data_IF_227199801367
#
_entry.id   IF_227199801367
#
_cell.length_a   1.000
_cell.length_b   1.000
_cell.length_c   1.000
_cell.angle_alpha   90.00
_cell.angle_beta   90.00
_cell.angle_gamma   90.00
#
_symmetry.space_group_name_H-M   'P 1'
#
loop_
_entity.id
_entity.type
_entity.pdbx_description
1 polymer ?
#
# COMPACT_ATOMS: atom_id res chain seq x y z
N UNK A 1 -39.83 -14.40 -13.79
CA UNK A 1 -39.10 -13.87 -12.73
C UNK A 1 -38.03 -15.25 -12.40
N UNK A 2 -37.33 -15.31 -12.33
CA UNK A 2 -36.50 -16.67 -12.22
C UNK A 2 -35.92 -16.65 -10.92
N UNK A 3 -35.99 -17.48 -9.64
CA UNK A 3 -35.53 -17.41 -8.20
C UNK A 3 -34.47 -17.31 -8.13
N UNK A 4 -33.95 -16.15 -7.40
CA UNK A 4 -32.80 -15.96 -6.72
C UNK A 4 -31.66 -17.33 -6.06
N UNK A 5 -31.00 -17.76 -6.52
CA UNK A 5 -29.86 -18.65 -6.36
C UNK A 5 -29.20 -18.05 -5.22
N UNK A 6 -29.64 -18.71 -4.13
CA UNK A 6 -29.07 -18.39 -2.75
C UNK A 6 -27.56 -17.95 -2.75
N UNK A 7 -27.16 -16.71 -2.05
CA UNK A 7 -25.72 -16.23 -1.95
C UNK A 7 -24.76 -18.10 -1.82
N UNK A 8 -25.41 -18.58 -1.02
CA UNK A 8 -24.47 -19.88 -0.68
C UNK A 8 -24.14 -20.96 -1.40
N UNK A 9 -25.28 -21.12 -2.27
CA UNK A 9 -25.33 -21.86 -3.72
C UNK A 9 -24.00 -21.93 -4.17
N UNK A 10 -23.58 -20.59 -4.70
CA UNK A 10 -22.37 -20.62 -5.70
C UNK A 10 -21.15 -20.76 -5.41
N UNK A 11 -20.63 -20.76 -4.10
CA UNK A 11 -19.15 -21.48 -3.79
C UNK A 11 -18.85 -22.81 -3.79
N UNK A 12 -20.47 -23.57 -3.68
CA UNK A 12 -20.33 -25.21 -3.50
C UNK A 12 -20.40 -26.03 -5.05
N UNK A 13 -20.83 -25.06 -6.20
CA UNK A 13 -20.83 -25.72 -7.35
C UNK A 13 -19.50 -25.40 -8.47
N UNK A 14 -19.21 -23.85 -7.83
CA UNK A 14 -17.87 -23.43 -8.25
C UNK A 14 -16.47 -24.39 -8.06
N UNK A 15 -16.67 -24.85 -6.75
CA UNK A 15 -15.74 -25.64 -6.84
C UNK A 15 -15.44 -26.82 -7.28
N UNK A 16 -16.45 -27.36 -7.63
CA UNK A 16 -16.90 -28.39 -8.77
C UNK A 16 -16.30 -28.47 -10.04
N UNK A 17 -15.94 -27.18 -10.57
CA UNK A 17 -15.81 -26.21 -11.75
C UNK A 17 -14.55 -26.24 -12.11
N UNK A 18 -13.07 -25.92 -10.92
CA UNK A 18 -12.34 -25.79 -11.74
C UNK A 18 -11.09 -26.04 -9.90
N UNK A 19 -10.09 -26.54 -9.91
CA UNK A 19 -9.31 -26.90 -8.28
C UNK A 19 -8.82 -25.17 -7.72
N UNK A 20 -9.06 -24.05 -9.02
CA UNK A 20 -8.33 -23.11 -9.11
C UNK A 20 -9.88 -22.41 -7.70
N UNK A 21 -11.28 -22.94 -8.63
CA UNK A 21 -12.15 -22.12 -7.24
C UNK A 21 -12.14 -22.50 -6.20
N UNK A 22 -11.94 -24.04 -5.87
CA UNK A 22 -11.92 -24.59 -4.46
C UNK A 22 -10.55 -23.62 -3.46
N UNK A 23 -9.37 -22.98 -4.47
CA UNK A 23 -8.53 -22.64 -3.20
C UNK A 23 -8.82 -20.93 -2.88
N UNK A 24 -9.65 -20.82 -4.39
CA UNK A 24 -9.94 -19.38 -4.01
C UNK A 24 -10.96 -19.16 -2.48
N UNK A 25 -11.71 -19.72 -2.14
CA UNK A 25 -12.45 -19.74 -0.87
C UNK A 25 -11.16 -19.99 0.38
N UNK A 26 -10.52 -20.41 0.18
CA UNK A 26 -8.95 -20.78 1.07
C UNK A 26 -8.45 -19.51 1.71
N UNK A 27 -7.96 -19.42 3.07
CA UNK A 27 -6.78 -18.73 3.32
C UNK A 27 -5.81 -19.19 2.64
N UNK A 28 -4.68 -18.50 3.25
CA UNK A 28 -2.93 -18.76 2.34
C UNK A 28 -2.74 -19.37 3.72
N UNK A 29 -2.86 -19.23 4.90
CA UNK A 29 -2.43 -20.50 5.90
C UNK A 29 -3.12 -21.73 5.84
N UNK A 30 -4.21 -22.04 5.66
CA UNK A 30 -5.09 -23.38 5.36
C UNK A 30 -4.51 -24.04 4.74
N UNK A 31 -4.16 -23.74 3.54
CA UNK A 31 -3.37 -23.76 2.36
C UNK A 31 -1.99 -24.85 2.81
N UNK A 32 -1.25 -23.58 3.14
CA UNK A 32 0.50 -23.42 3.51
C UNK A 32 0.63 -24.99 4.64
N UNK A 33 -0.67 -24.52 5.79
CA UNK A 33 -0.89 -25.75 6.77
C UNK A 33 -0.49 -27.67 6.39
N UNK A 34 -1.46 -27.37 5.17
CA UNK A 34 -1.97 -28.43 4.59
C UNK A 34 -1.02 -29.13 3.68
N UNK A 35 0.61 -28.12 2.83
CA UNK A 35 1.44 -28.63 2.66
C UNK A 35 2.61 -29.10 3.13
N UNK A 36 2.88 -28.88 4.30
CA UNK A 36 3.90 -29.15 5.49
C UNK A 36 4.00 -29.00 7.20
N UNK A 37 4.65 -29.90 7.47
CA UNK A 37 4.36 -29.17 8.90
C UNK A 37 5.52 -28.39 9.34
N UNK A 38 6.69 -28.29 9.25
CA UNK A 38 7.62 -27.30 8.89
C UNK A 38 7.07 -25.68 9.21
N UNK A 39 7.59 -25.09 10.66
CA UNK A 39 7.21 -24.03 10.49
C UNK A 39 7.73 -22.93 9.79
N UNK A 40 8.89 -23.29 9.31
CA UNK A 40 10.15 -22.05 8.57
C UNK A 40 10.16 -22.21 7.06
N UNK A 41 9.45 -23.36 6.64
CA UNK A 41 9.08 -23.40 5.62
C UNK A 41 7.47 -23.00 5.33
N UNK A 42 6.76 -22.82 5.84
CA UNK A 42 5.53 -22.24 6.15
C UNK A 42 5.27 -20.52 6.11
N UNK A 43 6.39 -19.78 7.07
CA UNK A 43 6.49 -18.74 6.94
C UNK A 43 7.49 -18.40 5.40
N UNK A 44 8.58 -18.83 5.10
CA UNK A 44 8.76 -19.07 3.58
C UNK A 44 7.90 -19.12 2.66
N UNK A 45 6.76 -20.00 2.90
CA UNK A 45 6.03 -20.10 1.62
C UNK A 45 4.73 -18.50 1.55
N UNK A 46 4.99 -18.38 2.96
CA UNK A 46 3.71 -16.70 2.97
C UNK A 46 4.73 -15.69 3.36
N UNK A 47 5.75 -15.29 3.16
CA UNK A 47 6.49 -13.93 3.39
C UNK A 47 6.20 -12.77 2.57
N UNK A 48 5.69 -13.10 1.39
CA UNK A 48 5.12 -11.93 0.90
C UNK A 48 3.56 -11.11 0.92
N UNK A 49 2.80 -11.61 2.15
CA UNK A 49 2.05 -11.24 2.59
C UNK A 49 1.75 -9.55 2.55
N UNK A 50 3.09 -8.97 3.37
CA UNK A 50 2.98 -7.47 3.14
C UNK A 50 2.56 -6.76 1.98
N UNK A 51 2.81 -7.20 0.71
CA UNK A 51 2.24 -7.04 -0.77
C UNK A 51 1.23 -6.62 -1.09
N UNK A 52 0.07 -7.73 -0.20
CA UNK A 52 -1.31 -7.48 -0.16
C UNK A 52 -2.15 -6.66 1.15
N UNK A 53 -0.83 -6.79 2.24
CA UNK A 53 -1.39 -6.42 3.53
C UNK A 53 -2.82 -7.07 4.48
N UNK A 54 -2.89 -8.24 4.39
CA UNK A 54 -3.43 -9.11 4.92
C UNK A 54 -2.65 -10.19 5.58
N UNK A 55 -2.94 -10.43 6.66
CA UNK A 55 -1.92 -11.70 7.17
C UNK A 55 -2.43 -12.77 6.74
N UNK A 56 -2.07 -14.06 7.04
CA UNK A 56 -1.64 -15.32 6.53
C UNK A 56 -2.95 -15.92 6.44
N UNK A 57 -3.45 -16.31 7.83
CA UNK A 57 -5.10 -16.58 8.20
C UNK A 57 -5.88 -15.86 7.57
N UNK A 58 -6.17 -14.94 7.13
CA UNK A 58 -7.28 -14.01 6.32
C UNK A 58 -6.58 -13.97 4.96
N UNK A 59 -5.59 -13.96 3.86
CA UNK A 59 -5.14 -13.54 2.71
C UNK A 59 -6.04 -14.62 1.87
N UNK A 60 -6.37 -14.31 0.67
CA UNK A 60 -7.02 -15.73 -0.11
C UNK A 60 -6.08 -16.48 -0.74
N UNK A 61 -5.77 -17.16 -0.97
CA UNK A 61 -4.70 -17.95 -1.46
C UNK A 61 -4.89 -18.02 -3.07
N UNK A 62 -5.58 -17.60 -3.41
CA UNK A 62 -5.65 -17.31 -5.01
C UNK A 62 -4.99 -16.47 -5.27
N UNK A 63 -5.10 -15.10 -4.41
CA UNK A 63 -4.56 -13.70 -5.19
C UNK A 63 -3.20 -13.93 -3.87
N UNK A 64 -2.48 -14.87 -3.32
CA UNK A 64 -1.15 -15.15 -3.45
C UNK A 64 -0.54 -15.85 -4.10
N UNK A 65 -0.61 -17.24 -4.80
CA UNK A 65 -0.74 -17.69 -6.17
C UNK A 65 -0.71 -17.14 -7.25
N UNK A 66 -1.70 -16.09 -7.62
CA UNK A 66 -1.59 -14.91 -8.64
C UNK A 66 -0.21 -14.14 -8.81
N UNK A 67 0.46 -13.47 -7.43
CA UNK A 67 1.22 -13.20 -7.47
C UNK A 67 2.51 -13.59 -7.13
N UNK A 68 3.10 -14.85 -6.45
CA UNK A 68 3.96 -15.70 -7.14
C UNK A 68 4.23 -16.16 -8.03
N UNK A 69 2.68 -16.36 -9.17
CA UNK A 69 3.00 -16.69 -10.41
C UNK A 69 3.50 -15.66 -10.99
N UNK A 70 3.71 -14.45 -10.66
CA UNK A 70 3.80 -12.97 -11.38
C UNK A 70 5.18 -13.11 -10.93
N UNK A 71 5.30 -13.19 -10.02
CA UNK A 71 7.32 -13.00 -9.36
C UNK A 71 8.02 -14.04 -9.75
N UNK A 72 7.63 -15.23 -10.52
CA UNK A 72 8.24 -16.71 -10.95
C UNK A 72 8.96 -15.99 -12.31
N UNK A 73 8.25 -14.91 -12.91
CA UNK A 73 8.60 -14.22 -14.33
C UNK A 73 9.36 -13.02 -14.28
N UNK A 74 9.35 -12.63 -12.92
CA UNK A 74 10.60 -11.62 -12.93
C UNK A 74 9.76 -10.39 -11.68
N UNK A 75 10.83 -9.62 -10.83
CA UNK A 75 10.57 -8.46 -10.51
C UNK A 75 11.36 -7.26 -11.11
N UNK A 76 10.37 -6.94 -12.32
CA UNK A 76 11.05 -5.63 -13.04
C UNK A 76 11.23 -4.12 -12.31
N UNK A 77 12.29 -3.44 -12.61
CA UNK A 77 12.27 -1.97 -12.04
C UNK A 77 12.58 -1.08 -13.11
N UNK A 78 11.66 0.10 -13.08
CA UNK A 78 11.97 0.87 -14.47
C UNK A 78 12.62 1.68 -14.33
N UNK A 79 13.41 2.62 -15.44
CA UNK A 79 14.99 3.07 -15.42
C UNK A 79 14.43 4.52 -15.13
N UNK A 80 14.73 5.14 -14.21
CA UNK A 80 14.32 6.58 -14.03
C UNK A 80 12.93 6.43 -12.53
N UNK A 81 12.88 4.97 -12.06
CA UNK A 81 11.91 4.90 -10.84
C UNK A 81 10.19 5.23 -11.05
N UNK A 82 9.61 5.06 -10.18
CA UNK A 82 8.23 4.67 -10.61
C UNK A 82 7.36 5.82 -11.29
N UNK A 83 8.25 6.80 -11.26
CA UNK A 83 7.27 8.15 -11.81
C UNK A 83 7.54 7.72 -13.16
N UNK A 84 8.15 7.07 -13.68
CA UNK A 84 8.31 6.81 -15.61
C UNK A 84 6.87 6.56 -16.21
N UNK A 85 6.45 5.32 -15.22
CA UNK A 85 4.79 4.79 -15.37
C UNK A 85 3.95 5.80 -15.43
N UNK A 86 3.81 6.88 -14.44
CA UNK A 86 2.81 8.02 -14.87
C UNK A 86 3.29 8.86 -15.84
N UNK A 87 4.87 9.06 -16.32
CA UNK A 87 5.15 10.14 -17.34
C UNK A 87 4.78 9.33 -18.92
N UNK A 88 5.05 8.23 -18.58
CA UNK A 88 4.73 7.60 -19.93
C UNK A 88 2.99 7.46 -20.22
N UNK A 89 2.47 7.32 -19.69
CA UNK A 89 1.23 6.58 -19.46
C UNK A 89 0.24 8.43 -19.49
N UNK A 90 0.96 9.76 -19.22
CA UNK A 90 0.20 10.82 -19.59
C UNK A 90 0.56 11.29 -20.98
N UNK A 91 1.93 10.52 -21.74
CA UNK A 91 1.82 11.07 -22.93
C UNK A 91 0.98 10.42 -23.87
N UNK A 92 0.23 8.54 -23.66
CA UNK A 92 -0.48 7.95 -24.16
C UNK A 92 -1.78 8.54 -24.32
N UNK A 93 -2.20 9.06 -23.15
CA UNK A 93 -3.68 9.91 -23.01
C UNK A 93 -3.63 11.38 -23.96
N UNK A 94 -2.51 12.27 -23.94
CA UNK A 94 -2.59 13.18 -24.45
C UNK A 94 -2.54 12.95 -26.19
N UNK A 95 -2.01 12.17 -26.71
CA UNK A 95 -2.13 11.82 -28.01
C UNK A 95 -3.08 11.07 -28.81
N UNK A 96 -4.01 10.52 -27.81
CA UNK A 96 -5.56 10.25 -27.71
C UNK A 96 -6.19 11.12 -28.01
N UNK A 97 -6.11 12.51 -27.84
CA UNK A 97 -6.51 13.97 -26.95
C UNK A 97 -7.35 14.15 -26.03
N UNK A 98 -6.91 13.10 -25.10
CA UNK A 98 -7.52 13.29 -23.59
C UNK A 98 -6.42 14.75 -22.97
N UNK A 99 -7.07 15.19 -21.93
CA UNK A 99 -5.94 15.81 -20.94
C UNK A 99 -5.94 15.41 -19.70
N UNK A 100 -4.73 15.75 -19.12
CA UNK A 100 -4.28 15.30 -17.71
C UNK A 100 -4.11 16.56 -16.62
N UNK A 101 -4.76 16.62 -15.78
CA UNK A 101 -5.09 17.99 -15.22
C UNK A 101 -4.96 17.49 -13.24
N UNK A 102 -3.12 18.13 -13.38
CA UNK A 102 -2.46 18.28 -12.39
C UNK A 102 -3.17 19.37 -11.44
N UNK A 103 -3.43 19.54 -9.78
CA UNK A 103 -3.74 20.18 -8.98
C UNK A 103 -4.73 20.57 -9.14
N UNK A 104 -5.91 19.74 -9.54
CA UNK A 104 -6.75 20.11 -9.66
C UNK A 104 -8.12 18.92 -8.85
N UNK A 105 -8.47 19.21 -7.22
CA UNK A 105 -9.02 18.71 -6.66
C UNK A 105 -10.63 18.35 -6.94
N UNK A 106 -10.62 17.13 -7.27
CA UNK A 106 -12.23 17.13 -7.77
C UNK A 106 -12.85 17.39 -6.11
N UNK A 107 -13.89 17.97 -5.86
CA UNK A 107 -14.66 18.18 -4.59
C UNK A 107 -15.79 17.67 -4.75
N UNK A 108 -16.72 17.35 -5.65
CA UNK A 108 -18.03 16.53 -5.95
C UNK A 108 -18.23 15.96 -7.05
N UNK A 109 -19.36 14.89 -7.01
CA UNK A 109 -19.37 13.95 -8.34
C UNK A 109 -20.83 14.85 -8.94
N UNK A 110 -21.35 15.33 -9.63
CA UNK A 110 -22.29 15.95 -10.30
C UNK A 110 -23.78 15.06 -10.55
N UNK A 111 -24.62 14.30 -10.47
CA UNK A 111 -25.61 14.30 -10.26
C UNK A 111 -26.99 14.89 -11.23
N UNK A 112 -27.43 14.20 -12.25
CA UNK A 112 -29.09 14.60 -13.21
C UNK A 112 -29.87 14.20 -12.12
N UNK A 113 -31.00 14.82 -12.67
CA UNK A 113 -32.42 14.69 -11.91
C UNK A 113 -32.82 13.41 -11.71
N UNK A 114 -32.65 12.28 -13.10
CA UNK A 114 -32.12 11.03 -12.59
C UNK A 114 -31.56 10.15 -11.56
N UNK A 115 -30.77 11.06 -11.15
CA UNK A 115 -29.47 10.16 -10.34
C UNK A 115 -27.96 9.66 -11.06
N UNK A 116 -28.12 9.83 -12.21
CA UNK A 116 -27.08 9.34 -13.05
C UNK A 116 -25.80 10.19 -12.82
N UNK A 117 -24.77 10.11 -12.70
CA UNK A 117 -23.07 10.66 -12.84
C UNK A 117 -23.56 11.75 -14.31
N UNK A 118 -22.96 12.96 -14.29
CA UNK A 118 -22.91 13.69 -15.21
C UNK A 118 -21.62 14.33 -15.17
N UNK A 119 -20.84 14.42 -14.26
CA UNK A 119 -19.93 15.67 -14.52
C UNK A 119 -19.24 15.63 -12.79
N UNK A 120 -18.41 16.48 -12.20
CA UNK A 120 -17.01 16.51 -11.36
C UNK A 120 -17.20 18.24 -11.18
N UNK A 121 -17.24 18.61 -10.19
CA UNK A 121 -17.24 19.79 -9.63
C UNK A 121 -15.36 19.87 -9.12
N UNK A 122 -14.91 20.50 -9.39
CA UNK A 122 -13.70 20.84 -9.37
C UNK A 122 -12.88 21.92 -8.57
N UNK A 123 -11.73 22.14 -7.56
CA UNK A 123 -11.68 23.40 -7.18
C UNK A 123 -9.94 24.29 -7.88
N UNK A 124 -10.26 25.14 -7.92
CA UNK A 124 -8.83 25.92 -8.58
C UNK A 124 -8.98 26.95 -7.98
N UNK A 125 -8.26 27.14 -6.97
CA UNK A 125 -8.05 28.07 -5.59
C UNK A 125 -9.24 27.71 -4.82
N UNK A 126 -9.50 29.12 -4.90
CA UNK A 126 -10.79 29.21 -3.86
C UNK A 126 -12.01 29.29 -5.06
N UNK A 127 -11.78 29.11 -6.42
CA UNK A 127 -13.11 28.84 -7.25
C UNK A 127 -13.50 27.68 -7.76
N UNK A 128 -14.46 27.34 -7.85
CA UNK A 128 -15.07 25.85 -8.36
C UNK A 128 -15.87 26.08 -9.60
N UNK A 129 -15.07 25.03 -10.65
CA UNK A 129 -15.56 24.72 -11.51
C UNK A 129 -15.78 23.37 -11.88
N UNK A 130 -17.37 23.15 -12.81
CA UNK A 130 -17.99 22.24 -13.12
C UNK A 130 -17.42 21.36 -14.10
N UNK A 131 -17.01 20.59 -14.40
CA UNK A 131 -16.71 19.52 -16.04
C UNK A 131 -17.49 18.58 -16.04
N UNK A 132 -18.44 18.93 -17.26
CA UNK A 132 -19.51 17.92 -17.37
C UNK A 132 -19.01 16.64 -18.41
N UNK A 133 -19.53 15.80 -18.03
CA UNK A 133 -19.07 13.65 -18.80
C UNK A 133 -20.37 13.35 -18.52
N UNK A 134 -20.27 12.02 -20.02
CA UNK A 134 -21.26 11.58 -19.93
C UNK A 134 -21.29 10.13 -18.90
N UNK A 135 -19.77 10.25 -18.64
CA UNK A 135 -19.41 8.79 -17.69
C UNK A 135 -18.36 9.37 -17.04
N UNK A 136 -18.37 8.80 -15.67
CA UNK A 136 -17.32 9.25 -14.62
C UNK A 136 -16.70 8.00 -13.92
N UNK A 137 -15.99 8.02 -14.28
CA UNK A 137 -14.75 7.16 -13.79
C UNK A 137 -14.39 7.55 -12.63
N UNK A 138 -14.09 6.73 -10.86
CA UNK A 138 -13.51 7.26 -9.85
C UNK A 138 -12.43 6.32 -9.26
N UNK A 139 -11.28 6.60 -9.36
CA UNK A 139 -10.17 5.75 -8.89
C UNK A 139 -9.97 6.48 -7.33
N UNK A 140 -10.74 7.22 -6.75
CA UNK A 140 -10.31 8.06 -5.54
C UNK A 140 -10.26 6.77 -4.58
N UNK A 141 -10.81 5.95 -4.58
CA UNK A 141 -11.68 4.92 -3.50
C UNK A 141 -12.54 4.50 -3.15
N UNK A 142 -13.03 3.55 -2.81
CA UNK A 142 -14.94 3.55 -2.24
C UNK A 142 -14.71 4.26 -1.25
N UNK A 143 -14.20 4.64 -0.50
CA UNK A 143 -14.91 5.64 0.79
C UNK A 143 -14.35 7.22 0.43
N UNK A 144 -13.46 7.43 -0.58
CA UNK A 144 -13.78 8.39 -0.48
C UNK A 144 -15.00 9.08 -1.75
N UNK A 145 -14.68 7.78 -2.39
CA UNK A 145 -16.01 8.86 -3.51
C UNK A 145 -17.43 8.48 -3.03
N UNK A 146 -17.79 7.53 -2.32
CA UNK A 146 -19.17 7.39 -1.87
C UNK A 146 -19.53 8.18 -0.45
N UNK A 147 -18.28 8.49 0.52
CA UNK A 147 -18.09 8.99 1.57
C UNK A 147 -18.38 10.34 1.82
N UNK A 148 -17.06 11.15 0.22
CA UNK A 148 -16.97 12.36 0.68
C UNK A 148 -17.48 12.91 -1.03
N UNK A 149 -16.92 12.05 -2.11
CA UNK A 149 -17.60 13.09 -3.48
C UNK A 149 -18.59 12.83 -3.74
N UNK A 150 -19.52 12.05 -3.20
CA UNK A 150 -20.86 11.85 -3.82
C UNK A 150 -21.71 13.22 -3.24
N UNK A 151 -23.02 13.34 -3.79
CA UNK A 151 -23.82 13.89 -3.32
C UNK A 151 -24.13 13.35 -1.69
N UNK A 152 -24.58 14.14 -0.56
CA UNK A 152 -25.47 13.56 0.32
C UNK A 152 -26.83 12.47 0.61
N UNK A 153 -27.30 12.76 -0.86
CA UNK A 153 -28.44 11.86 -1.23
C UNK A 153 -28.40 10.82 -1.54
N UNK A 154 -27.78 10.58 -2.25
CA UNK A 154 -26.74 9.68 -2.98
C UNK A 154 -26.30 8.60 -1.86
N UNK A 155 -25.11 9.56 -1.16
CA UNK A 155 -24.37 8.58 0.27
C UNK A 155 -25.53 7.96 0.96
N UNK A 156 -26.54 8.16 1.27
CA UNK A 156 -27.44 7.53 2.16
C UNK A 156 -28.59 6.28 1.43
N UNK A 157 -28.02 6.38 -0.09
CA UNK A 157 -29.17 5.14 -0.49
C UNK A 157 -28.37 3.93 -0.35
N UNK A 158 -29.65 2.86 -0.18
CA UNK A 158 -29.17 1.60 0.61
C UNK A 158 -28.13 1.01 -0.11
N UNK A 159 -28.29 0.94 -1.55
CA UNK A 159 -26.80 0.14 -2.25
C UNK A 159 -25.98 0.31 -1.83
N UNK A 160 -25.56 1.90 -1.92
CA UNK A 160 -24.14 2.47 -1.79
C UNK A 160 -23.56 2.36 -0.03
N UNK A 161 -24.74 2.45 0.88
CA UNK A 161 -24.46 1.81 1.97
C UNK A 161 -24.19 0.35 2.27
N UNK A 162 -24.98 -0.52 1.21
CA UNK A 162 -24.73 -1.75 1.15
C UNK A 162 -23.16 -2.17 0.80
N UNK A 163 -22.86 -1.76 -0.14
CA UNK A 163 -21.37 -1.88 -0.83
C UNK A 163 -20.27 -1.32 0.48
N UNK A 164 -20.35 -0.11 0.85
CA UNK A 164 -19.58 0.13 1.94
C UNK A 164 -19.23 -0.92 3.16
N UNK A 165 -20.09 -1.49 3.71
CA UNK A 165 -20.45 -2.67 4.50
C UNK A 165 -19.65 -3.99 4.43
N UNK A 166 -19.27 -4.04 2.77
CA UNK A 166 -18.76 -5.01 2.26
C UNK A 166 -17.04 -4.53 2.64
N UNK A 167 -16.97 -3.62 2.30
CA UNK A 167 -15.09 -3.29 2.44
C UNK A 167 -14.89 -2.68 4.50
N UNK A 168 -13.32 -2.95 4.76
CA UNK A 168 -12.62 -2.00 5.84
C UNK A 168 -11.59 -1.24 5.15
N UNK A 169 -11.09 -0.51 6.03
CA UNK A 169 -10.26 0.21 5.44
C UNK A 169 -8.70 -1.05 5.91
N UNK A 170 -7.71 -1.08 4.60
CA UNK A 170 -6.52 -1.90 5.02
C UNK A 170 -5.56 -1.26 6.33
N UNK A 171 -4.75 -1.96 6.95
CA UNK A 171 -3.37 -1.48 7.61
C UNK A 171 -3.12 -0.58 7.38
N UNK A 172 -2.61 0.97 7.84
CA UNK A 172 -1.51 1.45 7.80
C UNK A 172 -0.30 1.01 7.40
N UNK A 173 0.75 2.32 7.07
CA UNK A 173 2.56 1.42 6.67
C UNK A 173 3.02 2.82 7.74
N UNK A 174 3.80 2.68 7.62
CA UNK A 174 5.22 3.11 7.94
C UNK A 174 6.42 3.28 7.38
N UNK A 175 6.48 4.41 6.96
CA UNK A 175 8.06 4.49 5.62
C UNK A 175 9.77 5.10 6.07
N UNK A 176 10.37 4.69 5.87
CA UNK A 176 11.75 5.32 6.30
C UNK A 176 12.25 5.36 4.50
N UNK A 177 12.57 6.67 4.79
CA UNK A 177 13.12 7.12 3.32
C UNK A 177 15.04 7.33 3.58
N UNK A 178 15.81 7.40 3.77
CA UNK A 178 16.96 7.40 3.40
C UNK A 178 17.78 7.77 2.02
N UNK A 179 18.87 8.93 2.35
CA UNK A 179 19.19 9.48 1.53
C UNK A 179 20.90 9.39 2.23
N UNK A 180 22.20 8.50 1.20
CA UNK A 180 23.16 8.29 1.30
C UNK A 180 24.13 9.08 0.74
N UNK A 181 25.36 9.26 1.10
CA UNK A 181 26.49 9.62 0.31
C UNK A 181 27.18 8.40 0.57
N UNK A 182 27.42 8.52 -1.17
CA UNK A 182 28.00 7.31 -1.91
C UNK A 182 27.91 6.17 -2.93
N UNK A 183 28.00 5.69 -3.59
CA UNK A 183 27.96 5.07 -4.79
C UNK A 183 27.56 3.59 -4.39
N UNK A 184 26.30 3.00 -4.85
CA UNK A 184 26.22 1.77 -4.21
C UNK A 184 27.42 0.50 -4.02
N UNK A 185 28.09 0.16 -4.66
CA UNK A 185 29.67 -0.22 -4.84
C UNK A 185 29.75 0.22 -3.59
N UNK A 186 30.29 1.39 -3.16
CA UNK A 186 31.56 1.71 -1.99
C UNK A 186 30.32 1.68 -0.71
N UNK A 187 28.83 1.05 -0.62
CA UNK A 187 27.97 1.49 0.70
C UNK A 187 27.78 -0.10 0.45
N UNK A 188 27.99 -1.07 -0.40
CA UNK A 188 27.37 -2.56 -0.58
C UNK A 188 26.24 -2.65 -1.18
N UNK A 189 25.57 -1.81 -1.63
CA UNK A 189 23.84 -1.91 -1.82
C UNK A 189 24.14 -2.49 -2.85
N UNK A 190 23.03 -3.81 -2.94
CA UNK A 190 22.31 -4.74 -4.05
C UNK A 190 21.09 -4.28 -4.31
N UNK A 191 20.91 -4.39 -5.45
CA UNK A 191 19.67 -4.27 -6.24
C UNK A 191 18.78 -5.37 -5.78
N UNK A 192 18.37 -5.57 -4.26
CA UNK A 192 17.88 -5.98 -3.83
C UNK A 192 16.58 -5.71 -2.97
N UNK A 193 15.64 -6.69 -2.35
CA UNK A 193 14.81 -6.71 -1.79
C UNK A 193 14.65 -7.23 -0.69
N UNK A 194 14.52 -6.81 0.67
CA UNK A 194 14.66 -7.91 1.88
C UNK A 194 13.31 -7.76 2.49
N UNK A 195 12.92 -8.90 2.88
CA UNK A 195 11.91 -9.06 3.90
C UNK A 195 12.21 -9.48 4.66
N UNK A 196 12.35 -9.01 5.94
CA UNK A 196 13.00 -9.01 7.59
C UNK A 196 11.95 -9.09 8.21
N UNK A 197 11.99 -10.92 9.07
CA UNK A 197 11.25 -11.09 10.16
C UNK A 197 12.10 -11.31 10.87
N UNK A 198 11.23 -10.89 12.75
CA UNK A 198 12.31 -11.91 13.82
C UNK A 198 11.25 -12.66 14.26
N UNK A 199 10.38 -13.46 13.26
CA UNK A 199 10.22 -14.76 13.79
C UNK A 199 9.60 -15.32 12.63
N UNK A 200 9.53 -16.45 13.09
CA UNK A 200 8.56 -17.69 11.81
C UNK A 200 7.26 -17.39 12.19
N UNK A 201 5.94 -17.39 13.11
CA UNK A 201 4.73 -17.29 12.82
C UNK A 201 4.49 -15.61 12.66
N UNK A 202 4.54 -15.97 11.14
CA UNK A 202 3.71 -14.65 10.62
C UNK A 202 2.35 -13.87 11.24
N UNK A 203 0.88 -14.39 11.20
CA UNK A 203 0.16 -14.20 12.02
C UNK A 203 0.47 -13.86 13.31
N UNK A 204 0.64 -14.26 14.77
CA UNK A 204 0.87 -13.85 15.81
C UNK A 204 1.80 -12.82 15.95
N UNK A 205 2.55 -12.96 15.34
CA UNK A 205 3.94 -11.32 15.02
C UNK A 205 2.89 -10.37 14.74
N UNK A 206 2.36 -10.73 14.09
CA UNK A 206 1.38 -9.16 13.58
C UNK A 206 -0.01 -8.90 14.27
N UNK A 207 -0.19 -10.33 14.78
CA UNK A 207 -2.07 -9.75 16.01
C UNK A 207 -0.76 -9.03 17.27
N UNK A 208 0.26 -9.76 17.39
CA UNK A 208 0.34 -9.07 18.95
C UNK A 208 0.86 -7.71 18.47
N UNK A 209 1.73 -7.28 17.62
CA UNK A 209 2.14 -6.07 17.37
C UNK A 209 0.87 -5.13 17.06
N UNK A 210 0.12 -5.51 16.29
CA UNK A 210 -1.69 -3.95 16.14
C UNK A 210 -2.36 -4.02 17.29
N UNK A 211 -2.23 -5.15 18.16
CA UNK A 211 -2.95 -5.33 19.45
C UNK A 211 -2.27 -4.23 20.69
N UNK A 212 -0.98 -4.18 20.49
CA UNK A 212 0.22 -3.22 21.26
C UNK A 212 -0.06 -1.79 21.32
N UNK A 213 -0.02 -1.28 22.35
CA UNK A 213 0.40 0.34 22.32
C UNK A 213 1.28 0.81 21.42
N UNK A 214 1.23 1.97 21.04
CA UNK A 214 1.99 2.60 19.98
C UNK A 214 3.89 2.55 20.31
N UNK A 215 3.58 2.83 21.81
CA UNK A 215 5.45 2.85 22.75
C UNK A 215 6.19 1.51 22.21
N UNK A 216 4.90 0.25 22.38
CA UNK A 216 5.03 -1.18 22.40
C UNK A 216 5.56 -1.66 20.93
N UNK A 217 4.81 -1.00 20.23
CA UNK A 217 4.47 -0.96 18.78
C UNK A 217 5.52 -0.28 18.54
N UNK A 218 6.95 0.40 18.42
CA UNK A 218 7.28 1.37 18.31
C UNK A 218 8.70 0.45 18.54
N UNK A 219 9.05 -0.83 19.45
CA UNK A 219 10.17 -1.22 19.95
C UNK A 219 10.25 -2.54 19.19
N UNK A 220 9.23 -3.31 18.86
CA UNK A 220 8.83 -4.89 18.37
C UNK A 220 8.14 -4.65 16.89
N UNK A 221 8.81 -4.36 15.87
CA UNK A 221 8.32 -4.20 14.47
C UNK A 221 8.59 -5.30 14.21
N UNK A 222 7.75 -6.03 13.45
CA UNK A 222 7.21 -7.40 13.41
C UNK A 222 7.48 -8.01 11.72
N UNK A 223 8.08 -6.99 10.76
CA UNK A 223 8.00 -6.75 9.81
C UNK A 223 9.12 -5.83 9.34
N UNK A 224 9.70 -5.72 8.44
CA UNK A 224 10.61 -4.64 7.91
C UNK A 224 11.09 -5.07 5.87
N UNK A 225 10.29 -4.18 5.29
CA UNK A 225 10.47 -4.44 3.92
C UNK A 225 11.60 -3.46 3.45
N UNK A 226 12.85 -3.74 2.84
CA UNK A 226 13.60 -2.90 2.92
C UNK A 226 14.12 -2.97 1.39
N UNK A 227 14.32 -1.56 0.57
CA UNK A 227 15.05 -1.68 -0.94
C UNK A 227 15.65 -0.82 -1.44
N UNK A 228 16.61 -0.86 -2.11
CA UNK A 228 17.54 0.06 -2.71
C UNK A 228 16.87 0.32 -3.80
N UNK A 229 16.66 1.71 -3.95
CA UNK A 229 16.06 2.02 -5.45
C UNK A 229 17.19 2.24 -5.96
N UNK A 230 18.03 3.47 -5.87
CA UNK A 230 19.34 3.47 -6.80
C UNK A 230 20.14 2.26 -7.02
N UNK A 231 20.24 1.14 -6.04
CA UNK A 231 20.99 0.19 -6.85
C UNK A 231 20.10 -0.33 -7.63
N UNK A 232 19.06 -0.39 -7.82
CA UNK A 232 18.21 -1.03 -8.73
C UNK A 232 18.07 -0.37 -10.22
N UNK A 233 17.92 0.73 -10.24
CA UNK A 233 18.06 1.65 -11.16
C UNK A 233 19.80 2.07 -12.10
N UNK A 234 19.81 1.09 -13.31
CA UNK A 234 21.06 1.48 -14.07
C UNK A 234 21.63 3.00 -14.12
N UNK A 235 20.50 3.92 -14.48
CA UNK A 235 20.63 5.19 -14.80
C UNK A 235 21.36 6.10 -13.74
N UNK A 236 21.10 5.51 -11.97
CA UNK A 236 21.03 6.36 -11.49
C UNK A 236 22.29 7.51 -10.94
N UNK A 237 23.36 6.62 -11.51
CA UNK A 237 24.89 6.98 -10.65
C UNK A 237 25.09 8.30 -11.77
N UNK A 238 24.41 7.94 -13.24
CA UNK A 238 24.72 9.76 -14.36
C UNK A 238 23.82 10.47 -13.71
N UNK A 239 22.33 10.31 -13.26
CA UNK A 239 21.98 11.44 -12.38
C UNK A 239 22.42 12.09 -11.26
N UNK A 240 22.34 11.18 -10.60
CA UNK A 240 22.46 11.52 -9.00
C UNK A 240 24.40 10.85 -8.23
N UNK A 241 25.39 11.40 -8.67
CA UNK A 241 26.39 10.72 -8.90
C UNK A 241 27.20 10.87 -7.51
N UNK A 242 27.45 9.49 -6.90
CA UNK A 242 28.32 9.67 -5.61
C UNK A 242 27.26 9.73 -4.29
N UNK A 243 25.29 9.24 -4.80
CA UNK A 243 24.48 9.43 -3.67
C UNK A 243 23.76 8.13 -3.91
N UNK A 244 23.54 7.70 -2.99
CA UNK A 244 22.01 6.48 -2.73
C UNK A 244 20.72 6.10 -1.93
N UNK A 245 19.80 5.74 -2.01
CA UNK A 245 18.71 5.76 -1.28
C UNK A 245 18.27 4.32 -1.32
N UNK A 246 17.63 4.34 0.16
CA UNK A 246 16.86 3.68 0.87
C UNK A 246 15.98 3.77 0.97
N UNK A 247 14.63 3.05 1.03
CA UNK A 247 12.89 2.67 1.30
C UNK A 247 13.20 1.51 1.69
N UNK A 248 12.36 2.17 3.16
CA UNK A 248 11.79 1.04 4.22
C UNK A 248 10.60 1.11 4.53
N UNK A 249 9.31 -0.33 4.54
CA UNK A 249 8.10 0.29 5.15
C UNK A 249 8.03 -0.43 5.59
N UNK A 250 7.00 -0.90 6.86
CA UNK A 250 6.04 -1.67 7.48
C UNK A 250 4.94 -1.27 7.92
N UNK A 251 3.98 -1.99 8.60
CA UNK A 251 2.89 -1.31 9.15
C UNK A 251 2.47 -0.68 10.07
N UNK A 252 2.04 0.45 9.95
CA UNK A 252 1.22 0.93 11.35
C UNK A 252 -0.24 1.29 11.23
N UNK A 253 -0.68 0.89 12.11
CA UNK A 253 -2.14 1.34 12.63
C UNK A 253 -2.67 3.24 12.64
N UNK A 254 -3.06 3.57 12.24
CA UNK A 254 -3.55 4.85 11.89
C UNK A 254 -3.65 5.51 13.27
N UNK A 255 -4.74 4.69 14.15
CA UNK A 255 -4.38 5.30 15.76
C UNK A 255 -3.98 5.89 16.10
N UNK A 256 -2.58 5.09 15.98
CA UNK A 256 -1.60 5.49 16.79
C UNK A 256 -0.94 7.06 16.80
N UNK A 257 -1.51 7.75 15.50
CA UNK A 257 -1.18 8.73 15.00
C UNK A 257 -2.24 9.74 14.52
N UNK A 258 -3.22 9.12 15.21
CA UNK A 258 -4.82 9.99 15.07
C UNK A 258 -4.78 10.96 15.70
N UNK A 259 -4.15 11.47 17.10
CA UNK A 259 -3.95 12.63 17.71
C UNK A 259 -3.33 13.67 16.77
N UNK A 260 -2.71 13.46 15.73
CA UNK A 260 -2.59 15.03 14.96
C UNK A 260 -3.09 14.92 13.88
N UNK A 261 -4.53 14.20 13.76
CA UNK A 261 -4.68 14.34 11.87
C UNK A 261 -5.04 15.52 11.63
N UNK A 262 -5.70 16.42 12.57
CA UNK A 262 -6.28 17.69 11.93
C UNK A 262 -4.90 18.82 12.02
N UNK A 263 -3.75 18.22 12.40
CA UNK A 263 -2.56 19.63 12.55
C UNK A 263 -2.25 18.97 10.84
N UNK A 264 -1.35 20.75 10.60
CA UNK A 264 -1.14 20.95 9.33
C UNK A 264 0.32 20.22 9.02
N UNK A 265 0.29 19.27 7.41
CA UNK A 265 0.99 18.38 6.92
C UNK A 265 2.56 19.44 7.37
N UNK A 266 3.58 18.89 7.66
CA UNK A 266 4.46 19.06 8.09
C UNK A 266 5.06 20.32 9.52
N UNK A 267 3.45 20.23 10.40
CA UNK A 267 3.76 21.17 11.28
C UNK A 267 2.42 20.52 12.39
N UNK A 268 3.34 19.07 13.06
CA UNK A 268 2.37 18.85 13.71
C UNK A 268 3.20 18.48 15.28
N UNK A 269 4.42 19.41 15.32
CA UNK A 269 5.05 19.75 16.84
C UNK A 269 5.72 18.36 17.10
N UNK A 270 6.57 18.64 18.48
CA UNK A 270 7.51 17.99 18.71
C UNK A 270 7.51 16.64 19.19
N UNK A 271 5.78 16.48 19.58
CA UNK A 271 5.64 15.22 19.95
C UNK A 271 5.36 14.32 19.21
N UNK A 272 4.57 14.41 17.76
CA UNK A 272 4.60 13.63 16.70
C UNK A 272 6.10 13.29 16.49
N UNK A 273 6.83 14.36 15.99
CA UNK A 273 7.99 13.84 15.48
C UNK A 273 8.92 13.28 16.43
N UNK A 274 8.80 13.12 18.07
CA UNK A 274 9.63 12.34 18.76
C UNK A 274 9.08 10.46 18.54
N UNK A 275 7.01 10.94 18.46
CA UNK A 275 6.55 9.33 18.28
C UNK A 275 7.32 8.49 17.22
N UNK A 276 7.19 9.74 16.29
CA UNK A 276 7.66 9.16 14.54
C UNK A 276 9.18 8.80 14.78
N UNK A 277 9.98 9.67 15.52
CA UNK A 277 11.11 9.07 15.68
C UNK A 277 11.47 7.55 16.58
N UNK A 278 11.14 6.99 17.37
CA UNK A 278 11.03 6.10 17.88
C UNK A 278 10.89 5.03 16.64
N UNK A 279 9.75 4.79 15.96
CA UNK A 279 9.80 4.10 14.92
C UNK A 279 10.80 3.77 13.92
N UNK A 280 11.39 5.04 13.59
CA UNK A 280 12.75 5.43 13.02
C UNK A 280 14.18 4.82 13.51
N UNK A 281 14.30 5.01 14.80
CA UNK A 281 15.63 4.74 15.29
C UNK A 281 15.04 2.66 15.73
N UNK A 282 14.36 2.59 16.09
CA UNK A 282 14.06 0.77 15.95
C UNK A 282 14.47 0.19 14.02
N UNK A 283 13.90 0.79 13.09
CA UNK A 283 14.00 0.45 12.08
C UNK A 283 15.39 0.27 11.66
N UNK A 284 16.21 1.78 11.63
CA UNK A 284 17.24 2.18 11.23
C UNK A 284 18.51 0.98 12.35
N UNK A 285 17.96 0.60 13.44
CA UNK A 285 18.65 -0.41 14.17
C UNK A 285 19.02 -2.08 13.23
N UNK A 286 17.62 -2.22 12.33
CA UNK A 286 18.01 -3.52 11.77
C UNK A 286 18.61 -2.95 10.39
N UNK A 287 18.20 -1.87 10.00
CA UNK A 287 19.10 -1.54 8.58
C UNK A 287 20.37 -1.56 8.75
N UNK A 288 21.16 -1.08 9.70
CA UNK A 288 22.31 -0.94 10.17
C UNK A 288 23.26 -2.69 10.40
N UNK A 289 22.62 -3.64 11.08
CA UNK A 289 23.00 -5.34 10.41
C UNK A 289 22.85 -5.70 9.09
N UNK A 290 22.04 -4.96 8.57
CA UNK A 290 21.91 -5.56 6.90
C UNK A 290 23.24 -4.53 6.18
N UNK A 291 23.36 -3.62 6.20
CA UNK A 291 24.38 -2.64 5.93
C UNK A 291 25.21 -2.08 6.89
N UNK A 292 26.21 -2.07 7.16
CA UNK A 292 27.01 -1.61 8.48
C UNK A 292 27.79 -0.28 8.29
N UNK A 293 27.88 -0.30 6.94
CA UNK A 293 29.03 0.69 6.11
C UNK A 293 28.27 1.86 6.02
N UNK A 294 26.75 2.06 6.28
CA UNK A 294 26.33 3.17 5.28
C UNK A 294 25.63 4.31 7.31
N UNK A 295 25.99 4.31 8.24
CA UNK A 295 26.04 4.91 9.45
C UNK A 295 26.52 5.58 9.54
N UNK A 296 27.70 6.25 9.24
CA UNK A 296 28.44 7.15 8.95
C UNK A 296 28.14 8.33 7.82
N UNK A 297 27.48 7.35 6.61
CA UNK A 297 26.85 8.08 5.43
C UNK A 297 25.45 8.37 5.23
N UNK A 298 24.56 8.60 6.49
CA UNK A 298 23.52 8.96 6.02
C UNK A 298 23.29 10.44 6.30
N UNK A 299 22.69 11.57 5.02
CA UNK A 299 22.72 12.84 4.92
C UNK A 299 21.12 13.07 4.52
N UNK A 300 20.19 12.48 4.98
CA UNK A 300 18.90 11.95 4.88
C UNK A 300 17.88 11.40 5.69
N UNK A 301 17.11 11.25 6.78
CA UNK A 301 16.29 10.69 7.27
C UNK A 301 14.95 11.10 7.14
N UNK A 302 14.04 10.56 6.54
CA UNK A 302 12.50 10.92 6.88
C UNK A 302 12.04 10.05 7.20
N UNK A 303 10.72 9.75 8.27
CA UNK A 303 9.50 8.93 8.56
C UNK A 303 8.66 9.58 8.18
N UNK A 304 7.46 8.48 7.52
CA UNK A 304 6.28 8.68 6.69
C UNK A 304 5.66 8.25 7.73
N UNK A 305 4.49 8.56 7.86
CA UNK A 305 3.28 8.01 9.28
C UNK A 305 1.90 7.37 8.36
N UNK A 306 0.89 7.03 8.95
CA UNK A 306 -0.09 6.81 7.84
C UNK A 306 -0.84 8.59 7.69
N UNK A 307 -0.41 9.14 9.12
CA UNK A 307 -0.83 10.24 8.58
C UNK A 307 -0.42 11.63 7.90
N UNK A 308 0.88 11.03 6.87
CA UNK A 308 1.39 11.96 5.79
C UNK A 308 1.76 10.63 4.27
N UNK A 309 1.44 9.84 4.45
CA UNK A 309 1.17 8.72 3.56
C UNK A 309 0.07 8.99 2.57
#
# INVERSE_FOLDING_TARGET
MPPALSRRALPAAAGLLSPFCRLASRSLREVVEGLTADRELRAVLSYIFPTYGVMPSRASFSLHAILVNHFLTGAWYPRGGASEIAFHTIAVIQRAGGDVLGRAPVSRILLDAEGKACGVSVKKGQEVVNVFAPVVISDAGIFNTYERLLPAEARALPEIQSQLRLVKHGEGGFSVFVGLKGTKEELGLEPTNYFIYPGNDLDEMMQRYLASSRDEAAKNIPLLFVTCPSAKDPTWEMRHPGKSTLAIVTFAKYEWFEEWKDEPVHKRGDSYEEAKQAFVDTIMKTVFKLYPSIEDRIEYLSGGTPLTN
#
